data_IF_547122776642
#
_entry.id   IF_547122776642
#
_cell.length_a   1.000
_cell.length_b   1.000
_cell.length_c   1.000
_cell.angle_alpha   90.00
_cell.angle_beta   90.00
_cell.angle_gamma   90.00
#
_symmetry.space_group_name_H-M   'P 1'
#
loop_
_entity.id
_entity.type
_entity.pdbx_description
1 polymer ?
#
# COMPACT_ATOMS: atom_id res chain seq x y z
N UNK A 1 -24.86 19.52 -1.96
CA UNK A 1 -25.12 17.98 -1.23
C UNK A 1 -23.34 17.44 -0.96
N UNK A 2 -23.31 18.33 0.63
CA UNK A 2 -22.22 18.03 1.35
C UNK A 2 -21.83 16.61 1.47
N UNK A 3 -20.70 16.19 1.00
CA UNK A 3 -19.67 15.14 0.79
C UNK A 3 -19.42 15.17 2.32
N UNK A 4 -19.81 14.29 3.02
CA UNK A 4 -18.87 14.03 4.70
C UNK A 4 -17.76 13.32 4.48
N UNK A 5 -16.79 13.66 4.92
CA UNK A 5 -15.49 12.59 4.83
C UNK A 5 -16.42 11.26 5.44
N UNK A 6 -16.27 10.18 5.04
CA UNK A 6 -16.53 9.05 5.58
C UNK A 6 -15.23 8.96 6.15
N UNK A 7 -15.75 9.09 7.54
CA UNK A 7 -14.60 9.00 8.68
C UNK A 7 -14.56 7.23 9.05
N UNK A 8 -14.42 6.29 8.33
CA UNK A 8 -14.53 4.75 8.79
C UNK A 8 -14.41 4.50 10.29
N UNK A 9 -14.98 4.65 11.26
CA UNK A 9 -14.69 4.09 12.62
C UNK A 9 -13.94 2.64 12.57
N UNK A 10 -13.19 2.78 12.67
CA UNK A 10 -12.48 1.83 13.55
C UNK A 10 -13.49 0.81 14.33
N UNK A 11 -13.62 -0.89 13.22
CA UNK A 11 -14.93 -1.37 13.59
C UNK A 11 -14.28 -2.79 14.20
N UNK A 12 -13.18 -2.42 15.18
CA UNK A 12 -12.42 -3.39 16.27
C UNK A 12 -12.60 -2.78 17.85
N UNK A 13 -12.57 -3.21 18.26
CA UNK A 13 -12.51 -2.92 20.07
C UNK A 13 -11.47 -2.75 20.10
N UNK A 14 -11.62 -1.47 20.78
CA UNK A 14 -10.22 -0.87 21.32
C UNK A 14 -9.21 -1.85 21.93
N UNK A 15 -7.93 -2.04 21.69
CA UNK A 15 -7.03 -2.63 22.08
C UNK A 15 -7.04 -4.47 21.52
N UNK A 16 -7.90 -4.85 20.29
CA UNK A 16 -7.73 -5.86 19.41
C UNK A 16 -6.93 -5.90 18.27
N UNK A 17 -6.28 -6.55 17.49
CA UNK A 17 -5.95 -6.80 16.58
C UNK A 17 -6.68 -8.04 15.89
N UNK A 18 -6.53 -7.24 14.09
CA UNK A 18 -7.22 -8.15 13.72
C UNK A 18 -6.42 -8.95 12.46
N UNK A 19 -4.64 -8.66 12.64
CA UNK A 19 -3.73 -9.17 12.08
C UNK A 19 -3.31 -10.19 12.96
N UNK A 20 -2.91 -11.62 12.56
CA UNK A 20 -2.05 -12.31 13.91
C UNK A 20 -0.75 -11.66 14.60
N UNK A 21 -0.83 -11.52 15.64
CA UNK A 21 0.63 -10.90 16.19
C UNK A 21 1.90 -11.73 15.65
N UNK A 22 1.76 -12.95 16.10
CA UNK A 22 2.80 -13.67 15.77
C UNK A 22 3.51 -13.78 14.29
N UNK A 23 2.78 -13.62 13.24
CA UNK A 23 2.86 -13.76 11.79
C UNK A 23 3.51 -12.23 11.89
N UNK A 24 3.01 -11.39 12.53
CA UNK A 24 3.94 -10.07 12.24
C UNK A 24 5.12 -9.76 13.18
N UNK A 25 4.91 -10.48 13.93
CA UNK A 25 6.48 -10.89 14.87
C UNK A 25 7.54 -11.65 14.02
N UNK A 26 7.01 -12.65 13.02
CA UNK A 26 8.01 -13.24 12.08
C UNK A 26 8.33 -12.23 10.98
N UNK A 27 7.86 -11.93 10.59
CA UNK A 27 8.12 -10.39 9.42
C UNK A 27 8.96 -9.71 9.35
N UNK A 28 8.73 -8.99 11.04
CA UNK A 28 9.52 -7.90 11.46
C UNK A 28 11.36 -8.41 11.93
N UNK A 29 10.62 -10.33 12.14
CA UNK A 29 12.58 -10.45 11.81
C UNK A 29 13.34 -10.97 11.31
N UNK A 30 12.42 -11.45 9.45
CA UNK A 30 13.05 -11.57 8.63
C UNK A 30 14.32 -10.28 8.14
N UNK A 31 13.86 -9.15 8.32
CA UNK A 31 15.42 -8.25 8.60
C UNK A 31 16.28 -8.76 9.37
N UNK A 32 17.95 -8.59 8.87
CA UNK A 32 18.90 -9.43 9.26
C UNK A 32 19.25 -8.63 10.81
N UNK A 33 18.90 -7.65 10.44
CA UNK A 33 19.45 -6.50 11.52
C UNK A 33 18.37 -6.71 13.12
N UNK A 34 17.38 -7.11 12.65
CA UNK A 34 16.23 -7.28 13.89
C UNK A 34 16.48 -8.15 14.83
N UNK A 35 17.45 -8.09 15.57
CA UNK A 35 17.49 -9.30 16.94
C UNK A 35 16.40 -9.57 17.76
N UNK A 36 16.21 -8.63 18.41
CA UNK A 36 14.66 -8.46 19.04
C UNK A 36 13.57 -7.67 18.61
N UNK A 37 12.34 -8.30 19.22
CA UNK A 37 11.36 -7.06 19.37
C UNK A 37 10.66 -7.18 20.64
N UNK A 38 10.23 -6.19 20.71
CA UNK A 38 9.53 -6.74 22.58
C UNK A 38 7.84 -6.44 21.66
N UNK A 39 7.16 -7.18 22.98
CA UNK A 39 5.65 -6.96 22.41
C UNK A 39 5.00 -5.96 22.43
N UNK A 40 5.12 -4.56 22.68
CA UNK A 40 4.59 -3.18 22.70
C UNK A 40 5.24 -3.04 21.04
N UNK A 41 6.01 -3.26 21.18
CA UNK A 41 6.43 -2.71 19.57
C UNK A 41 6.04 -3.61 18.11
N UNK A 42 6.07 -4.60 18.54
CA UNK A 42 4.95 -6.20 17.66
C UNK A 42 3.64 -5.66 17.87
N UNK A 43 2.91 -5.19 18.86
CA UNK A 43 1.78 -4.33 18.96
C UNK A 43 1.37 -3.37 17.91
N UNK A 44 2.17 -2.23 18.23
CA UNK A 44 2.43 -1.37 17.55
C UNK A 44 2.29 -0.93 15.87
N UNK A 45 3.03 -2.20 15.59
CA UNK A 45 3.48 -2.26 14.14
C UNK A 45 2.59 -2.90 13.67
N UNK A 46 1.95 -4.26 14.66
CA UNK A 46 0.80 -4.90 13.99
C UNK A 46 -0.44 -4.00 13.90
N UNK A 47 -1.14 -3.34 14.51
CA UNK A 47 -1.96 -2.09 14.27
C UNK A 47 -1.60 -0.71 13.50
N UNK A 48 -0.29 -0.66 13.32
CA UNK A 48 -0.04 0.34 12.00
C UNK A 48 -0.46 -0.25 10.77
N UNK A 49 0.01 -1.36 10.72
CA UNK A 49 0.18 -1.96 9.32
C UNK A 49 -1.45 -2.53 9.21
N UNK A 50 -2.59 -2.39 10.09
CA UNK A 50 -3.81 -2.99 9.80
C UNK A 50 -4.11 -1.09 9.56
N UNK A 51 -4.39 -0.24 9.99
CA UNK A 51 -4.20 1.14 9.62
C UNK A 51 -3.44 1.59 8.34
N UNK A 52 -2.45 1.11 7.92
CA UNK A 52 -1.79 1.28 6.52
C UNK A 52 -2.49 0.78 5.57
N UNK A 53 -3.03 -0.77 5.70
CA UNK A 53 -3.54 -1.43 4.87
C UNK A 53 -5.17 -0.70 4.46
N UNK A 54 -5.82 -0.05 5.40
CA UNK A 54 -6.96 0.77 5.41
C UNK A 54 -6.98 2.18 4.27
N UNK A 55 -5.71 2.75 4.86
CA UNK A 55 -5.62 3.92 4.48
C UNK A 55 -5.36 3.42 3.15
N UNK A 56 -4.54 2.63 2.38
CA UNK A 56 -3.99 1.96 1.29
C UNK A 56 -5.17 1.73 0.38
N UNK A 57 -6.15 1.05 0.75
CA UNK A 57 -7.65 0.79 0.04
C UNK A 57 -8.06 1.81 -0.41
N UNK A 58 -8.43 2.85 0.90
CA UNK A 58 -9.02 4.43 0.88
C UNK A 58 -8.85 4.88 0.15
N UNK A 59 -7.62 5.19 -0.64
CA UNK A 59 -6.98 6.09 -1.13
C UNK A 59 -7.07 5.29 -3.02
N UNK A 60 -6.73 3.68 -3.05
CA UNK A 60 -6.81 3.32 -4.36
C UNK A 60 -8.85 3.30 -4.52
N UNK A 61 -9.41 3.47 -3.60
CA UNK A 61 -10.96 3.53 -3.88
C UNK A 61 -11.19 4.67 -4.33
N UNK A 62 -10.95 6.10 -3.98
CA UNK A 62 -10.89 7.50 -4.35
C UNK A 62 -10.87 7.85 -5.52
N UNK A 63 -9.26 6.97 -6.15
CA UNK A 63 -9.25 7.12 -7.48
C UNK A 63 -10.25 6.52 -8.23
N UNK A 64 -10.82 5.02 -8.01
CA UNK A 64 -11.77 4.18 -8.54
C UNK A 64 -13.05 5.37 -8.82
N UNK A 65 -13.28 5.99 -7.80
CA UNK A 65 -14.84 6.53 -7.18
C UNK A 65 -15.25 7.85 -8.54
N UNK A 66 -13.34 8.49 -8.36
CA UNK A 66 -12.73 9.97 -9.12
C UNK A 66 -13.43 9.71 -10.66
N UNK A 67 -13.25 7.65 -10.96
CA UNK A 67 -13.48 7.66 -12.91
C UNK A 67 -15.08 7.32 -12.70
N UNK A 68 -15.99 7.24 -11.47
CA UNK A 68 -17.12 6.28 -11.95
C UNK A 68 -17.54 5.23 -12.32
N UNK A 69 -16.29 4.62 -11.90
CA UNK A 69 -16.52 2.60 -11.48
C UNK A 69 -16.46 2.59 -10.51
N UNK A 70 -16.95 1.16 -9.96
CA UNK A 70 -16.98 0.60 -9.20
C UNK A 70 -16.43 -0.92 -9.12
N UNK A 71 -15.93 -1.07 -9.80
CA UNK A 71 -14.66 -1.87 -9.49
C UNK A 71 -13.40 -1.62 -9.42
N UNK A 72 -12.41 -1.78 -8.11
CA UNK A 72 -11.22 -1.55 -7.93
C UNK A 72 -10.45 -2.49 -8.81
N UNK A 73 -9.23 -1.79 -9.16
CA UNK A 73 -8.26 -2.65 -10.27
C UNK A 73 -6.86 -2.19 -9.75
N UNK A 74 -5.84 -3.14 -10.30
CA UNK A 74 -4.64 -2.67 -9.78
C UNK A 74 -4.19 -1.03 -10.59
N UNK A 75 -4.61 -0.61 -11.48
CA UNK A 75 -4.30 0.33 -11.64
C UNK A 75 -4.73 1.48 -10.55
N UNK A 76 -5.80 1.58 -10.27
CA UNK A 76 -6.16 2.22 -9.14
C UNK A 76 -4.87 2.50 -8.01
N UNK A 77 -4.38 1.08 -7.19
CA UNK A 77 -3.65 0.64 -6.47
C UNK A 77 -2.27 1.13 -6.94
N UNK A 78 -1.65 0.98 -8.09
CA UNK A 78 -0.38 1.67 -8.52
C UNK A 78 -0.63 3.48 -8.61
N UNK A 79 -1.53 3.52 -8.99
CA UNK A 79 -1.67 5.59 -9.50
C UNK A 79 -1.84 5.84 -7.71
N UNK A 80 -2.32 5.10 -7.08
CA UNK A 80 -2.37 5.43 -5.58
C UNK A 80 -0.95 5.39 -5.08
N UNK A 81 -0.22 4.50 -5.06
CA UNK A 81 0.95 4.58 -4.95
C UNK A 81 2.31 5.40 -5.49
N UNK A 82 1.84 5.82 -7.01
CA UNK A 82 2.85 6.62 -7.32
C UNK A 82 2.63 8.32 -6.95
N UNK A 83 1.37 8.28 -6.44
CA UNK A 83 0.77 9.83 -6.35
C UNK A 83 0.89 10.28 -4.99
N UNK A 84 1.05 9.20 -3.78
CA UNK A 84 1.69 9.66 -2.54
C UNK A 84 2.73 9.61 -2.43
N UNK A 85 3.48 10.39 -1.53
CA UNK A 85 4.97 10.35 -0.97
C UNK A 85 5.33 9.30 0.39
N UNK A 86 4.09 9.29 1.03
CA UNK A 86 4.33 7.96 2.06
C UNK A 86 4.08 6.47 1.79
N UNK A 87 3.59 6.56 0.36
CA UNK A 87 3.67 5.53 -0.14
C UNK A 87 4.94 5.19 -0.76
N UNK A 88 5.66 6.14 -1.18
CA UNK A 88 6.90 5.73 -2.03
C UNK A 88 7.45 4.21 -2.16
N UNK A 89 7.56 4.06 -0.61
CA UNK A 89 7.97 2.44 -0.29
C UNK A 89 7.98 1.72 -1.44
N UNK A 90 6.54 1.70 -1.55
CA UNK A 90 5.89 0.24 -2.64
C UNK A 90 6.35 0.71 -4.07
N UNK A 91 6.33 1.35 -4.55
CA UNK A 91 7.18 1.36 -5.86
C UNK A 91 7.44 0.62 -6.65
N UNK A 92 8.50 0.02 -6.13
CA UNK A 92 9.36 -0.71 -6.92
C UNK A 92 8.42 -2.53 -6.66
N UNK A 93 7.70 -2.39 -5.63
CA UNK A 93 6.14 -3.59 -5.55
C UNK A 93 5.25 -3.59 -6.14
N UNK A 94 4.58 -1.86 -5.84
CA UNK A 94 3.76 -2.07 -7.21
C UNK A 94 3.76 -1.16 -8.07
N UNK A 95 4.38 -1.16 -9.75
CA UNK A 95 4.82 -0.36 -10.42
C UNK A 95 3.60 0.12 -11.06
N UNK A 96 3.59 1.07 -11.60
CA UNK A 96 3.06 1.66 -12.77
C UNK A 96 3.29 1.08 -14.23
N UNK A 97 1.91 0.44 -14.75
CA UNK A 97 2.08 -0.40 -15.79
C UNK A 97 2.53 0.16 -17.20
N UNK A 98 3.43 0.07 -17.77
CA UNK A 98 3.72 0.61 -19.29
C UNK A 98 3.87 -0.46 -19.88
N UNK A 99 3.25 0.35 -20.94
CA UNK A 99 3.30 -1.13 -22.78
C UNK A 99 4.15 -1.48 -23.10
N UNK A 100 4.38 -2.82 -23.24
CA UNK A 100 5.69 -3.18 -23.91
C UNK A 100 6.07 -2.63 -25.60
N UNK A 101 5.29 -1.73 -25.84
CA UNK A 101 5.21 -0.95 -27.15
C UNK A 101 6.54 0.46 -26.52
N UNK A 102 5.74 1.09 -25.60
CA UNK A 102 6.36 2.07 -25.02
C UNK A 102 7.87 1.96 -24.50
N UNK A 103 8.28 0.95 -23.96
CA UNK A 103 9.00 0.10 -23.69
C UNK A 103 10.27 -0.01 -24.76
N UNK A 104 9.85 -0.87 -25.97
CA UNK A 104 10.25 -1.10 -27.16
C UNK A 104 10.91 0.09 -27.65
N UNK A 105 9.98 1.20 -27.74
CA UNK A 105 10.50 2.45 -28.46
C UNK A 105 11.36 3.50 -27.37
N UNK A 106 11.62 3.32 -25.95
CA UNK A 106 12.37 4.05 -25.15
C UNK A 106 14.03 2.80 -24.68
N UNK A 107 13.71 2.08 -25.33
CA UNK A 107 15.18 1.21 -25.80
C UNK A 107 16.17 1.77 -27.11
N UNK A 108 17.02 2.97 -26.95
CA UNK A 108 17.86 3.06 -27.31
C UNK A 108 18.69 1.53 -27.75
N UNK A 109 18.63 1.75 -29.82
CA UNK A 109 19.62 0.32 -29.52
C UNK A 109 20.24 0.33 -29.62
N UNK A 110 21.42 -0.75 -28.72
CA UNK A 110 22.55 -0.40 -28.96
C UNK A 110 23.30 -0.83 -30.19
N UNK A 111 24.26 0.06 -30.15
CA UNK A 111 24.34 0.98 -31.60
C UNK A 111 24.38 2.14 -32.50
N UNK A 112 23.81 3.22 -31.61
CA UNK A 112 23.56 4.64 -32.16
C UNK A 112 24.73 5.33 -31.18
N UNK A 113 26.02 4.89 -31.69
CA UNK A 113 27.15 5.68 -31.21
C UNK A 113 28.10 6.18 -32.38
#
# INVERSE_FOLDING_TARGET
MSSHPFIATPSGKQGELMLPLARVRRLIKTEEDVKMVSSEASFLITKSTELFLELLSQRAAAIMDSEDRTQLTYNDVATSVDENDPLEFLRDIVPMKVSGAEVLSSMKRPGDE
#
